data_IF_860250204640
#
_entry.id   IF_860250204640
#
_cell.length_a   1.000
_cell.length_b   1.000
_cell.length_c   1.000
_cell.angle_alpha   90.00
_cell.angle_beta   90.00
_cell.angle_gamma   90.00
#
_symmetry.space_group_name_H-M   'P 1'
#
loop_
_entity.id
_entity.type
_entity.pdbx_description
1 polymer ?
#
# COMPACT_ATOMS: atom_id res chain seq x y z
N UNK A 1 20.95 -12.94 -39.55
CA UNK A 1 19.75 -11.80 -40.02
C UNK A 1 18.70 -11.84 -39.10
N UNK A 2 18.45 -10.68 -38.14
CA UNK A 2 17.37 -10.52 -36.79
C UNK A 2 16.26 -10.13 -37.62
N UNK A 3 15.40 -11.27 -37.58
CA UNK A 3 14.08 -10.45 -38.08
C UNK A 3 13.55 -9.62 -36.57
N UNK A 4 13.48 -8.03 -36.90
CA UNK A 4 12.52 -7.20 -36.34
C UNK A 4 11.17 -7.05 -36.69
N UNK A 5 10.50 -7.77 -35.53
CA UNK A 5 9.21 -7.62 -35.73
C UNK A 5 8.75 -6.02 -36.02
N UNK A 6 7.53 -6.35 -37.07
CA UNK A 6 6.89 -4.90 -37.89
C UNK A 6 6.76 -3.80 -36.78
N UNK A 7 7.28 -2.86 -36.83
CA UNK A 7 7.93 -1.54 -36.06
C UNK A 7 6.59 -0.55 -36.04
N UNK A 8 5.28 -0.65 -36.75
CA UNK A 8 4.60 -0.22 -36.99
C UNK A 8 2.88 -0.43 -35.73
N UNK A 9 3.20 -1.32 -35.42
CA UNK A 9 2.06 -2.16 -34.65
C UNK A 9 1.61 -1.49 -32.86
N UNK A 10 2.90 -0.68 -32.63
CA UNK A 10 3.17 0.13 -30.75
C UNK A 10 3.55 1.39 -31.27
N UNK A 11 3.33 1.95 -32.08
CA UNK A 11 3.82 3.61 -32.04
C UNK A 11 3.61 4.14 -30.64
N UNK A 12 2.31 3.96 -29.99
CA UNK A 12 1.41 4.61 -28.68
C UNK A 12 2.47 4.67 -27.71
N UNK A 13 3.22 3.32 -28.05
CA UNK A 13 4.07 2.73 -26.73
C UNK A 13 3.85 1.29 -26.74
N UNK A 14 4.83 1.29 -25.33
CA UNK A 14 5.09 -0.68 -25.21
C UNK A 14 4.83 -0.85 -23.69
N UNK A 15 4.71 -1.28 -22.84
CA UNK A 15 4.49 -1.90 -21.54
C UNK A 15 5.42 -3.14 -21.44
N UNK A 16 6.46 -3.26 -20.87
CA UNK A 16 7.36 -4.91 -20.71
C UNK A 16 7.42 -4.67 -19.24
N UNK A 17 7.02 -6.12 -18.95
CA UNK A 17 6.98 -6.42 -17.70
C UNK A 17 7.64 -7.31 -17.68
N UNK A 18 9.06 -7.45 -16.36
CA UNK A 18 10.17 -7.72 -16.32
C UNK A 18 10.15 -8.75 -14.73
N UNK A 19 10.22 -10.00 -14.52
CA UNK A 19 10.58 -10.86 -13.53
C UNK A 19 11.74 -10.70 -13.38
N UNK A 20 12.00 -10.52 -12.11
CA UNK A 20 13.71 -11.01 -10.86
C UNK A 20 14.63 -11.94 -11.56
N UNK A 21 15.64 -11.74 -12.15
CA UNK A 21 16.61 -12.61 -12.48
C UNK A 21 16.36 -12.50 -14.34
N UNK A 22 15.31 -11.90 -14.64
CA UNK A 22 15.16 -12.34 -16.06
C UNK A 22 16.03 -10.96 -17.28
N UNK A 23 16.55 -11.01 -18.00
CA UNK A 23 16.89 -9.83 -18.92
C UNK A 23 16.13 -9.56 -19.83
N UNK A 24 14.98 -10.56 -20.49
CA UNK A 24 14.17 -9.86 -21.24
C UNK A 24 12.84 -10.22 -20.89
N UNK A 25 11.63 -9.10 -21.59
CA UNK A 25 10.69 -9.15 -21.07
C UNK A 25 9.98 -10.33 -20.70
N UNK A 26 9.30 -10.45 -19.71
CA UNK A 26 8.49 -11.37 -19.38
C UNK A 26 7.02 -11.36 -20.29
N UNK A 27 6.67 -10.29 -20.42
CA UNK A 27 5.56 -10.15 -21.46
C UNK A 27 5.59 -8.07 -22.09
N UNK A 28 5.55 -8.37 -22.97
CA UNK A 28 5.60 -7.20 -23.90
C UNK A 28 3.64 -6.91 -24.08
N UNK A 29 2.93 -5.38 -24.11
CA UNK A 29 2.05 -5.11 -24.35
C UNK A 29 2.06 -3.80 -25.01
N UNK A 30 1.44 -3.43 -26.00
CA UNK A 30 1.15 -2.83 -26.94
C UNK A 30 -0.42 -2.66 -27.01
N UNK A 31 -1.31 -1.20 -27.30
CA UNK A 31 -2.44 -1.01 -27.55
C UNK A 31 -3.48 -1.94 -28.66
N UNK A 32 -2.86 -2.55 -29.59
CA UNK A 32 -3.41 -3.50 -30.29
C UNK A 32 -3.51 -4.99 -29.54
N UNK A 33 -2.49 -5.31 -28.72
CA UNK A 33 -2.43 -6.84 -28.32
C UNK A 33 -2.93 -6.88 -26.97
N UNK A 34 -3.90 -5.92 -25.96
CA UNK A 34 -4.06 -5.80 -24.88
C UNK A 34 -5.28 -6.86 -24.54
N UNK A 35 -5.68 -7.59 -26.03
CA UNK A 35 -7.02 -8.70 -25.40
C UNK A 35 -6.65 -9.59 -25.45
N UNK A 36 -5.08 -10.06 -25.85
CA UNK A 36 -4.45 -11.66 -25.27
C UNK A 36 -3.86 -11.56 -24.14
N UNK A 37 -3.99 -10.44 -23.20
CA UNK A 37 -3.34 -9.93 -21.77
C UNK A 37 -4.56 -10.45 -20.88
N UNK A 38 -5.63 -10.83 -21.37
CA UNK A 38 -6.72 -11.37 -20.52
C UNK A 38 -6.45 -12.88 -20.08
N UNK A 39 -5.56 -13.72 -20.46
CA UNK A 39 -5.22 -14.97 -20.80
C UNK A 39 -3.80 -14.85 -19.86
N UNK A 40 -3.45 -14.08 -19.28
CA UNK A 40 -2.08 -14.22 -18.49
C UNK A 40 -2.07 -15.26 -17.66
N UNK A 41 -0.56 -16.00 -17.46
CA UNK A 41 -0.91 -17.10 -16.80
C UNK A 41 -0.49 -16.27 -15.29
N UNK A 42 -1.20 -17.33 -13.92
CA UNK A 42 -0.60 -17.15 -12.52
C UNK A 42 0.82 -16.91 -12.25
N UNK A 43 1.28 -15.83 -11.62
CA UNK A 43 2.80 -15.99 -11.29
C UNK A 43 3.18 -16.64 -10.24
N UNK A 44 3.71 -17.94 -10.38
CA UNK A 44 3.99 -18.38 -8.84
C UNK A 44 5.05 -17.81 -7.92
N UNK A 45 5.23 -17.73 -6.48
CA UNK A 45 5.96 -17.23 -5.24
C UNK A 45 7.32 -17.51 -5.71
N UNK A 46 7.60 -18.74 -6.47
CA UNK A 46 9.16 -18.50 -6.71
C UNK A 46 9.49 -18.23 -8.27
N UNK A 47 8.28 -17.83 -8.71
CA UNK A 47 9.25 -16.73 -10.07
C UNK A 47 9.12 -15.50 -9.75
N UNK A 48 8.79 -15.00 -8.77
CA UNK A 48 8.83 -13.30 -8.08
C UNK A 48 9.92 -13.45 -7.55
N UNK A 49 10.42 -14.08 -6.88
CA UNK A 49 11.68 -14.08 -6.26
C UNK A 49 12.13 -15.65 -6.12
N UNK A 50 13.19 -15.42 -7.39
CA UNK A 50 13.88 -16.63 -7.30
C UNK A 50 15.05 -16.84 -6.51
N UNK A 51 15.44 -15.86 -5.54
CA UNK A 51 15.93 -15.82 -5.21
C UNK A 51 16.08 -15.99 -3.48
N UNK A 52 14.36 -15.88 -3.30
CA UNK A 52 14.02 -16.57 -1.77
C UNK A 52 14.19 -15.01 -1.41
N UNK A 53 14.22 -14.09 -1.57
CA UNK A 53 14.42 -13.13 -0.72
C UNK A 53 13.58 -11.84 -0.81
N UNK A 54 12.90 -11.46 -1.77
CA UNK A 54 12.34 -10.64 -2.15
C UNK A 54 11.33 -11.01 -3.26
N UNK A 55 10.26 -10.91 -3.44
CA UNK A 55 9.45 -10.69 -4.59
C UNK A 55 9.55 -9.69 -5.29
N UNK A 56 9.60 -9.68 -7.05
CA UNK A 56 9.73 -8.13 -7.43
C UNK A 56 9.28 -8.81 -9.14
N UNK A 57 8.60 -7.54 -9.22
CA UNK A 57 8.14 -7.41 -10.92
C UNK A 57 8.18 -6.33 -11.13
N UNK A 58 8.88 -6.04 -12.30
CA UNK A 58 9.33 -4.50 -13.14
C UNK A 58 8.71 -4.15 -14.08
N UNK A 59 8.07 -3.31 -13.98
CA UNK A 59 7.23 -2.44 -15.21
C UNK A 59 7.89 -1.18 -16.05
N UNK A 60 8.09 -1.41 -17.31
CA UNK A 60 8.72 -0.69 -18.02
C UNK A 60 7.70 0.07 -18.68
N UNK A 61 7.20 1.27 -19.21
CA UNK A 61 6.66 2.03 -19.89
C UNK A 61 8.04 2.63 -20.90
N UNK A 62 7.49 1.98 -22.20
CA UNK A 62 8.71 2.64 -23.74
C UNK A 62 7.95 3.25 -25.02
N UNK A 63 7.12 5.15 -24.50
CA UNK A 63 6.82 5.09 -25.65
C UNK A 63 7.66 6.27 -26.68
N UNK A 64 7.16 6.40 -27.42
CA UNK A 64 7.98 7.74 -28.61
C UNK A 64 7.37 8.31 -28.63
N UNK A 65 6.18 9.21 -27.61
CA UNK A 65 5.27 10.12 -27.35
C UNK A 65 5.54 10.83 -26.20
N UNK A 66 5.02 11.93 -26.16
CA UNK A 66 5.15 12.29 -24.69
C UNK A 66 4.09 11.53 -23.48
N UNK A 67 4.85 11.24 -22.61
CA UNK A 67 4.35 10.46 -21.52
C UNK A 67 2.96 10.76 -21.14
N UNK A 68 2.53 12.58 -21.21
CA UNK A 68 0.98 12.79 -21.34
C UNK A 68 0.06 12.08 -22.01
N UNK A 69 0.38 11.40 -23.06
CA UNK A 69 -0.61 10.74 -23.80
C UNK A 69 -0.81 9.26 -23.90
N UNK A 70 0.01 8.58 -22.75
CA UNK A 70 -0.53 7.36 -22.54
C UNK A 70 -0.90 7.15 -21.50
N UNK A 71 -2.11 6.47 -21.16
CA UNK A 71 -2.35 5.85 -20.18
C UNK A 71 -3.02 4.41 -19.87
N UNK A 72 -2.43 3.74 -18.87
CA UNK A 72 -3.00 2.82 -18.36
C UNK A 72 -3.07 1.85 -17.24
N UNK A 73 -3.75 1.21 -16.92
CA UNK A 73 -4.43 0.89 -15.58
C UNK A 73 -3.56 -0.71 -15.07
N UNK A 74 -2.78 -0.97 -14.17
CA UNK A 74 -2.57 -2.27 -13.60
C UNK A 74 -3.05 -2.75 -12.69
N UNK A 75 -3.77 -3.77 -12.57
CA UNK A 75 -4.45 -4.72 -11.52
C UNK A 75 -3.63 -6.19 -11.35
N UNK A 76 -3.71 -6.61 -10.02
CA UNK A 76 -3.33 -7.50 -9.75
C UNK A 76 -4.33 -8.30 -8.65
N UNK A 77 -3.93 -9.79 -8.16
CA UNK A 77 -4.45 -9.97 -7.47
C UNK A 77 -3.45 -11.75 -6.83
N UNK A 78 -3.53 -11.64 -6.00
CA UNK A 78 -2.68 -13.02 -5.14
C UNK A 78 -3.99 -14.20 -4.80
N UNK A 79 -3.53 -15.44 -5.07
CA UNK A 79 -4.05 -16.32 -5.02
C UNK A 79 -3.18 -17.44 -3.77
N UNK A 80 -3.97 -17.93 -2.77
CA UNK A 80 -3.04 -18.55 -1.72
C UNK A 80 -3.41 -19.76 -2.00
N UNK A 81 -2.48 -20.41 -1.67
CA UNK A 81 -2.60 -22.08 -2.11
C UNK A 81 -2.86 -22.20 -0.22
N UNK A 82 -4.14 -22.99 -0.41
CA UNK A 82 -4.61 -23.51 0.93
C UNK A 82 -4.15 -25.05 1.48
N UNK A 83 -3.43 -25.53 2.33
CA UNK A 83 -3.53 -27.19 2.87
C UNK A 83 -4.99 -27.58 1.96
N UNK A 84 -4.51 -28.81 1.87
CA UNK A 84 -5.82 -29.82 1.80
C UNK A 84 -5.65 -30.54 2.84
N UNK A 85 -7.02 -31.06 3.22
CA UNK A 85 -7.51 -31.80 4.35
C UNK A 85 -7.07 -33.21 3.82
N UNK A 86 -7.18 -34.59 4.67
CA UNK A 86 -6.46 -36.08 4.51
C UNK A 86 -7.38 -36.22 3.66
N UNK A 87 -8.86 -36.03 3.67
CA UNK A 87 -9.88 -36.13 2.73
C UNK A 87 -9.66 -35.37 1.45
N UNK A 88 -8.92 -34.62 0.82
CA UNK A 88 -8.59 -33.78 -0.30
C UNK A 88 -9.15 -33.20 -0.64
N UNK A 89 -9.80 -32.29 0.33
CA UNK A 89 -10.64 -31.18 0.28
C UNK A 89 -10.15 -30.19 0.88
N UNK A 90 -10.40 -28.42 0.48
CA UNK A 90 -9.32 -27.81 0.49
C UNK A 90 -9.92 -27.30 2.25
N UNK A 91 -8.36 -26.83 2.87
CA UNK A 91 -8.54 -26.64 4.15
C UNK A 91 -9.14 -25.12 4.29
N UNK A 92 -10.48 -25.18 3.87
CA UNK A 92 -10.76 -23.25 3.90
C UNK A 92 -10.76 -23.29 5.05
N UNK A 93 -10.42 -23.94 6.48
CA UNK A 93 -10.51 -23.53 7.85
C UNK A 93 -8.92 -22.89 8.13
N UNK A 94 -8.06 -23.34 7.39
CA UNK A 94 -6.74 -22.17 7.36
C UNK A 94 -6.58 -21.18 6.73
N UNK A 95 -7.35 -20.54 6.18
CA UNK A 95 -7.95 -18.85 6.38
C UNK A 95 -8.35 -18.38 7.56
N UNK A 96 -9.17 -19.21 8.64
CA UNK A 96 -9.68 -19.39 9.65
C UNK A 96 -9.00 -19.86 10.94
N UNK A 97 -7.60 -20.39 10.52
CA UNK A 97 -6.94 -20.92 12.16
C UNK A 97 -6.09 -19.81 12.35
N UNK A 98 -5.90 -19.05 13.11
CA UNK A 98 -5.89 -19.70 14.86
C UNK A 98 -7.73 -19.71 14.79
N UNK A 99 -7.79 -20.89 15.34
CA UNK A 99 -9.14 -21.41 16.07
C UNK A 99 -9.45 -22.99 16.05
N UNK A 100 -8.51 -24.16 16.57
CA UNK A 100 -9.33 -25.19 16.96
C UNK A 100 -10.08 -24.78 18.26
N UNK A 101 -11.72 -24.89 17.78
CA UNK A 101 -12.86 -24.63 19.27
C UNK A 101 -12.71 -25.71 20.07
N UNK A 102 -11.55 -25.77 20.60
CA UNK A 102 -11.36 -26.71 21.70
C UNK A 102 -10.13 -26.11 22.56
N UNK A 103 -9.18 -24.92 23.03
CA UNK A 103 -8.88 -24.31 24.23
C UNK A 103 -8.96 -23.13 23.78
N UNK A 104 -8.72 -21.96 24.97
CA UNK A 104 -8.44 -20.66 25.27
C UNK A 104 -7.24 -19.72 24.21
N UNK A 105 -8.19 -19.21 23.24
CA UNK A 105 -7.85 -17.97 22.83
C UNK A 105 -6.36 -17.76 22.85
N UNK A 106 -5.50 -18.18 21.97
CA UNK A 106 -4.30 -18.40 21.35
C UNK A 106 -3.65 -18.65 20.31
N UNK A 107 -4.17 -17.38 19.00
CA UNK A 107 -3.87 -17.31 17.78
C UNK A 107 -5.01 -16.69 16.49
N UNK A 108 -6.10 -16.41 17.18
CA UNK A 108 -7.25 -15.55 16.17
C UNK A 108 -6.42 -14.10 16.63
N UNK A 109 -5.50 -13.63 15.28
CA UNK A 109 -5.32 -12.34 15.10
C UNK A 109 -6.53 -11.93 14.50
N UNK A 110 -7.26 -11.81 13.94
CA UNK A 110 -8.53 -11.04 14.03
C UNK A 110 -9.79 -11.86 13.91
N UNK A 111 -10.61 -11.69 14.81
CA UNK A 111 -12.34 -12.40 14.62
C UNK A 111 -12.90 -11.49 14.08
N UNK A 112 -13.74 -12.55 12.84
CA UNK A 112 -14.83 -12.21 12.10
C UNK A 112 -15.61 -12.25 12.50
N UNK A 113 -17.18 -11.08 12.36
CA UNK A 113 -18.43 -11.03 13.19
C UNK A 113 -19.23 -12.26 12.98
N UNK A 114 -19.85 -12.69 13.94
CA UNK A 114 -20.87 -13.67 14.01
C UNK A 114 -20.52 -15.19 14.37
N UNK A 115 -21.56 -15.91 14.81
CA UNK A 115 -21.77 -17.01 15.14
C UNK A 115 -21.06 -18.25 14.78
N UNK A 116 -20.41 -17.96 13.77
CA UNK A 116 -19.33 -19.13 12.85
C UNK A 116 -18.02 -18.72 13.61
N UNK A 117 -17.64 -17.76 14.34
CA UNK A 117 -16.41 -18.26 14.96
C UNK A 117 -15.12 -18.49 14.13
N UNK A 118 -15.22 -17.69 13.07
CA UNK A 118 -13.98 -17.69 11.78
C UNK A 118 -13.04 -16.45 12.39
N UNK A 119 -11.94 -16.61 11.99
CA UNK A 119 -10.90 -15.66 12.41
C UNK A 119 -10.34 -15.39 11.01
N UNK A 120 -9.13 -14.47 10.90
CA UNK A 120 -8.34 -13.70 9.76
C UNK A 120 -7.30 -13.06 10.69
N UNK A 121 -6.04 -13.54 9.50
CA UNK A 121 -4.85 -12.91 10.28
C UNK A 121 -5.03 -11.34 9.90
N UNK A 122 -4.56 -10.48 10.99
CA UNK A 122 -4.34 -8.96 11.01
C UNK A 122 -4.00 -8.26 9.60
N UNK A 123 -2.82 -8.75 8.95
CA UNK A 123 -2.95 -8.29 7.70
C UNK A 123 -3.53 -8.19 6.48
N UNK A 124 -4.80 -9.23 6.66
CA UNK A 124 -6.14 -8.72 6.32
C UNK A 124 -7.07 -8.08 6.16
N UNK A 125 -6.92 -7.31 7.58
CA UNK A 125 -8.13 -6.47 8.13
C UNK A 125 -7.62 -5.13 7.58
N UNK A 126 -8.59 -3.84 6.82
CA UNK A 126 -8.59 -2.72 6.58
C UNK A 126 -7.70 -2.85 4.86
N UNK A 127 -7.45 -4.14 4.11
CA UNK A 127 -6.57 -4.66 3.25
C UNK A 127 -7.11 -3.60 1.93
N UNK A 128 -9.09 -2.97 1.82
CA UNK A 128 -9.31 -2.34 0.44
C UNK A 128 -10.22 -4.08 0.30
N UNK A 129 -10.41 -5.04 0.68
CA UNK A 129 -10.87 -6.34 0.55
C UNK A 129 -12.02 -6.90 1.67
N UNK A 130 -13.37 -7.03 1.31
CA UNK A 130 -13.86 -8.01 2.47
C UNK A 130 -13.68 -9.51 2.64
N UNK A 131 -13.21 -9.77 3.36
CA UNK A 131 -12.54 -11.27 3.71
C UNK A 131 -13.29 -11.98 4.59
N UNK A 132 -14.04 -11.34 5.17
CA UNK A 132 -15.04 -11.82 6.55
C UNK A 132 -16.52 -11.79 5.56
N UNK A 133 -17.14 -13.44 5.78
CA UNK A 133 -18.03 -14.47 4.73
C UNK A 133 -19.41 -13.23 5.64
N UNK A 134 -20.70 -13.22 5.09
CA UNK A 134 -21.43 -12.54 5.36
C UNK A 134 -21.93 -11.64 6.23
N UNK A 135 -21.02 -10.85 5.92
CA UNK A 135 -21.30 -9.64 6.61
C UNK A 135 -22.14 -9.08 6.00
N UNK A 136 -23.48 -9.21 4.86
CA UNK A 136 -24.12 -8.26 4.39
C UNK A 136 -25.93 -8.35 4.43
N UNK A 137 -26.24 -9.02 5.66
CA UNK A 137 -27.84 -9.54 6.48
C UNK A 137 -27.84 -8.87 7.84
N UNK A 138 -27.47 -8.04 8.32
CA UNK A 138 -27.86 -7.50 9.76
C UNK A 138 -27.95 -6.11 9.86
N UNK A 139 -29.22 -5.64 10.36
CA UNK A 139 -29.53 -4.30 10.73
C UNK A 139 -28.96 -4.38 12.02
N UNK A 140 -27.67 -3.22 12.15
CA UNK A 140 -26.69 -3.41 13.06
C UNK A 140 -25.66 -2.99 13.27
N UNK A 141 -24.50 -1.97 13.16
CA UNK A 141 -23.35 -1.53 13.31
C UNK A 141 -22.74 -2.55 12.59
N UNK A 142 -22.15 -1.87 11.31
CA UNK A 142 -21.65 -2.64 10.13
C UNK A 142 -20.27 -3.09 10.84
N UNK A 143 -19.75 -3.77 11.74
CA UNK A 143 -18.79 -4.75 12.49
C UNK A 143 -18.07 -5.31 11.12
N UNK A 144 -17.82 -5.33 9.90
CA UNK A 144 -16.62 -6.02 8.98
C UNK A 144 -15.33 -5.93 9.33
N UNK A 145 -14.36 -6.13 8.70
CA UNK A 145 -13.21 -6.69 8.36
C UNK A 145 -12.51 -5.03 8.19
N UNK A 146 -13.87 -4.37 6.96
CA UNK A 146 -13.25 -3.44 6.34
C UNK A 146 -14.22 -2.05 6.98
N UNK A 147 -14.78 -1.91 8.08
CA UNK A 147 -15.62 -0.74 8.74
C UNK A 147 -14.75 0.16 8.94
N UNK A 148 -15.30 1.12 8.77
CA UNK A 148 -14.59 2.70 8.94
C UNK A 148 -14.42 2.73 10.08
N UNK A 149 -14.96 2.43 11.31
CA UNK A 149 -14.63 2.88 13.15
C UNK A 149 -13.28 2.04 13.31
N UNK A 150 -12.76 0.52 12.43
CA UNK A 150 -11.42 -0.32 12.42
C UNK A 150 -10.57 0.65 11.82
N UNK A 151 -11.07 0.79 10.43
CA UNK A 151 -10.23 1.16 9.73
C UNK A 151 -10.01 2.75 9.35
N UNK A 152 -10.12 3.74 10.51
CA UNK A 152 -9.79 4.67 10.78
C UNK A 152 -8.71 4.60 11.05
N UNK A 153 -7.49 5.02 10.42
CA UNK A 153 -6.10 4.91 10.79
C UNK A 153 -6.32 6.46 11.61
N UNK A 154 -5.54 6.36 12.93
CA UNK A 154 -5.43 7.42 13.45
C UNK A 154 -4.24 8.03 13.16
N UNK A 155 -3.80 8.73 11.99
CA UNK A 155 -3.13 9.03 11.50
C UNK A 155 -2.65 10.30 12.54
N UNK A 156 -1.33 9.46 13.79
CA UNK A 156 -0.95 10.38 14.43
C UNK A 156 -0.05 11.40 13.60
N UNK A 157 -0.25 12.13 14.05
CA UNK A 157 0.15 13.29 12.69
C UNK A 157 1.66 13.23 12.76
N UNK A 158 2.40 13.10 11.80
CA UNK A 158 4.03 13.09 11.89
C UNK A 158 4.26 14.58 12.60
N UNK A 159 4.70 15.05 13.99
CA UNK A 159 4.49 16.42 13.97
C UNK A 159 6.44 16.51 13.34
N UNK A 160 6.33 17.47 12.76
CA UNK A 160 7.52 17.96 12.10
C UNK A 160 8.54 18.79 13.14
N UNK A 161 8.87 18.24 13.50
CA UNK A 161 9.80 19.07 14.74
C UNK A 161 10.31 19.53 14.52
N UNK A 162 11.04 20.05 13.38
CA UNK A 162 11.75 21.05 12.15
C UNK A 162 10.62 22.86 12.53
N UNK A 163 9.27 22.03 12.04
CA UNK A 163 7.95 23.50 12.06
C UNK A 163 8.43 23.76 13.87
N UNK A 164 8.32 22.98 14.95
CA UNK A 164 7.93 22.99 16.00
C UNK A 164 9.33 23.85 16.34
N UNK A 165 10.45 23.24 16.40
CA UNK A 165 11.67 24.33 16.39
C UNK A 165 12.30 25.43 15.92
N UNK A 166 11.56 25.89 14.45
CA UNK A 166 12.09 27.11 13.80
C UNK A 166 10.75 28.38 14.48
N UNK A 167 9.78 27.72 14.73
CA UNK A 167 8.39 28.20 16.07
C UNK A 167 8.81 29.59 17.17
N UNK A 168 9.81 28.40 17.78
CA UNK A 168 10.37 28.56 18.97
C UNK A 168 11.41 29.71 18.96
N UNK A 169 12.16 29.14 18.05
CA UNK A 169 13.36 30.00 17.97
C UNK A 169 13.36 31.27 17.31
N UNK A 170 12.16 31.64 17.02
CA UNK A 170 11.24 32.91 15.93
C UNK A 170 11.03 33.59 16.50
N UNK A 171 10.26 33.36 17.96
CA UNK A 171 9.49 33.92 19.13
C UNK A 171 10.85 34.45 19.88
N UNK A 172 11.61 33.30 20.81
CA UNK A 172 12.76 34.24 21.56
C UNK A 172 13.58 35.31 20.60
N UNK A 173 13.55 35.16 19.15
CA UNK A 173 14.68 36.54 18.76
C UNK A 173 13.59 37.50 19.07
N UNK A 174 12.27 37.78 18.51
CA UNK A 174 11.27 38.58 19.15
C UNK A 174 11.26 39.27 19.89
N UNK A 175 11.35 38.17 21.03
CA UNK A 175 11.36 38.83 22.36
C UNK A 175 12.58 39.65 22.82
N UNK A 176 14.16 39.10 22.80
CA UNK A 176 14.95 39.26 22.67
C UNK A 176 15.54 40.84 21.61
N UNK A 177 14.85 40.60 20.65
CA UNK A 177 14.47 42.28 19.53
C UNK A 177 14.01 43.06 20.74
N UNK A 178 12.52 43.04 21.30
CA UNK A 178 11.90 43.83 22.03
C UNK A 178 12.45 44.58 23.37
N UNK A 179 12.89 43.19 23.93
CA UNK A 179 13.90 43.40 24.87
C UNK A 179 14.53 45.12 24.17
N UNK A 180 15.65 44.63 23.51
CA UNK A 180 16.65 45.79 22.88
C UNK A 180 16.26 46.87 22.77
N UNK A 181 15.35 47.03 22.23
CA UNK A 181 14.15 48.43 21.65
C UNK A 181 13.53 48.82 22.95
N UNK A 182 13.34 48.49 23.72
CA UNK A 182 12.95 48.83 25.18
C UNK A 182 13.84 49.48 25.89
N UNK A 183 15.07 48.43 26.17
CA UNK A 183 16.61 48.73 26.75
C UNK A 183 17.05 50.23 25.91
N UNK A 184 17.33 50.39 24.91
CA UNK A 184 17.84 51.20 24.03
C UNK A 184 16.60 52.83 24.34
N UNK A 185 15.21 52.59 24.11
CA UNK A 185 14.21 53.67 24.37
C UNK A 185 14.48 54.00 25.65
N UNK A 186 14.46 53.29 26.78
CA UNK A 186 14.75 53.65 27.96
C UNK A 186 15.97 54.86 28.28
N UNK A 187 17.30 53.79 27.68
CA UNK A 187 18.69 54.67 28.11
C UNK A 187 18.55 56.25 27.06
N UNK A 188 18.07 56.31 26.54
CA UNK A 188 17.52 57.18 25.21
C UNK A 188 16.86 58.40 26.22
N UNK A 189 15.68 57.89 26.64
CA UNK A 189 15.25 58.94 27.56
C UNK A 189 15.74 59.26 29.07
N UNK A 190 16.94 58.36 29.80
CA UNK A 190 17.71 58.62 31.03
C UNK A 190 18.49 59.72 30.44
N UNK A 191 19.15 60.12 29.17
CA UNK A 191 19.59 60.85 28.81
C UNK A 191 19.47 62.04 28.35
N UNK A 192 18.29 62.28 28.02
CA UNK A 192 17.67 63.95 27.76
C UNK A 192 17.25 64.58 29.30
N UNK A 193 17.84 64.23 30.17
CA UNK A 193 17.29 64.94 31.66
C UNK A 193 18.40 65.88 32.34
N UNK A 194 19.42 66.12 31.79
CA UNK A 194 20.35 67.18 31.89
C UNK A 194 20.60 67.93 31.04
#
# INVERSE_FOLDING_TARGET
>A
MWNLPNRSACDDGIVDIFLKGRLDPYLSICGENVSLVKELPVLSAAELSPDGIEPGVTIQFIGRTSPTRAAFTIAWTELFHLPRNQDGSLMSSRLTEGGTVEDNVEGCEFACPGDAGLCIPARLVCNGVVNCPNVTDHKGPVFSDESAELCVSEHSPEINWIYVGTAVVSVLLLLCCLCVCLCRRCCRYCCDDD
#
